data_IF_416644130810
#
_entry.id   IF_416644130810
#
_cell.length_a   1.000
_cell.length_b   1.000
_cell.length_c   1.000
_cell.angle_alpha   90.00
_cell.angle_beta   90.00
_cell.angle_gamma   90.00
#
_symmetry.space_group_name_H-M   'P 1'
#
loop_
_entity.id
_entity.type
_entity.pdbx_description
1 polymer ?
#
# COMPACT_ATOMS: atom_id res chain seq x y z
N UNK A 1 -16.92 1.90 -25.20
CA UNK A 1 -15.49 1.80 -25.48
C UNK A 1 -14.95 3.19 -26.54
N UNK A 2 -13.86 3.68 -26.27
CA UNK A 2 -13.09 4.60 -26.77
C UNK A 2 -13.47 4.64 -28.47
N UNK A 3 -13.85 5.91 -28.57
CA UNK A 3 -14.31 6.03 -30.13
C UNK A 3 -12.94 7.13 -30.76
N UNK A 4 -11.96 7.30 -30.17
CA UNK A 4 -10.58 8.15 -30.28
C UNK A 4 -9.35 7.17 -29.81
N UNK A 5 -8.45 7.36 -30.27
CA UNK A 5 -6.77 7.00 -29.77
C UNK A 5 -6.69 7.74 -28.57
N UNK A 6 -6.19 6.39 -27.47
CA UNK A 6 -5.89 6.50 -26.37
C UNK A 6 -4.70 7.01 -25.99
N UNK A 7 -3.54 7.95 -25.26
CA UNK A 7 -2.33 7.42 -24.60
C UNK A 7 -2.18 7.51 -23.76
N UNK A 8 -1.56 6.58 -23.01
CA UNK A 8 -1.06 5.66 -22.10
C UNK A 8 0.22 6.55 -21.19
N UNK A 9 0.08 6.59 -20.33
CA UNK A 9 1.32 7.28 -19.23
C UNK A 9 1.64 6.65 -18.15
N UNK A 10 2.87 6.28 -17.62
CA UNK A 10 3.51 5.53 -16.27
C UNK A 10 3.62 7.03 -15.84
N UNK A 11 3.25 6.83 -14.50
CA UNK A 11 3.59 8.06 -13.57
C UNK A 11 4.89 7.58 -12.68
N UNK A 12 6.01 8.82 -12.74
CA UNK A 12 7.38 8.03 -12.45
C UNK A 12 6.97 8.79 -10.69
N UNK A 13 7.80 8.46 -9.78
CA UNK A 13 8.30 8.68 -8.45
C UNK A 13 7.75 10.38 -8.15
N UNK A 14 7.71 11.06 -8.80
CA UNK A 14 7.74 12.47 -8.62
C UNK A 14 6.60 12.67 -9.21
N UNK A 15 5.40 12.05 -9.96
CA UNK A 15 4.57 12.22 -10.22
C UNK A 15 4.14 12.88 -11.54
N UNK A 16 5.54 12.64 -12.48
CA UNK A 16 5.29 12.84 -13.98
C UNK A 16 5.39 12.20 -14.98
N UNK A 17 4.23 12.62 -15.61
CA UNK A 17 3.47 11.44 -17.05
C UNK A 17 4.55 11.44 -17.61
N UNK A 18 4.99 10.19 -18.20
CA UNK A 18 6.07 9.27 -19.19
C UNK A 18 5.51 8.90 -19.77
N UNK A 19 5.05 9.34 -21.11
CA UNK A 19 4.61 8.90 -22.34
C UNK A 19 4.91 7.27 -22.29
N UNK A 20 3.83 6.23 -22.55
CA UNK A 20 4.34 4.62 -22.81
C UNK A 20 4.08 4.17 -24.04
N UNK A 21 2.56 4.30 -24.32
CA UNK A 21 2.05 3.69 -25.71
C UNK A 21 0.90 4.59 -26.23
N UNK A 22 0.36 4.43 -27.43
CA UNK A 22 -1.02 4.57 -28.09
C UNK A 22 -1.77 3.91 -28.32
N UNK A 23 -2.49 3.82 -28.12
CA UNK A 23 -4.04 2.60 -29.08
C UNK A 23 -4.89 3.11 -29.68
N UNK A 24 -5.05 2.87 -30.53
CA UNK A 24 -6.54 3.05 -31.37
C UNK A 24 -7.54 1.84 -30.61
N UNK A 25 -8.86 2.43 -30.97
CA UNK A 25 -10.15 1.78 -30.92
C UNK A 25 -9.94 0.48 -31.08
N UNK A 26 -10.06 -0.61 -30.37
CA UNK A 26 -9.63 -2.03 -30.22
C UNK A 26 -8.66 -3.27 -30.24
N UNK A 27 -7.16 -1.68 -30.12
CA UNK A 27 -6.13 -2.09 -29.94
C UNK A 27 -5.72 -2.80 -28.86
N UNK A 28 -4.77 -3.61 -28.30
CA UNK A 28 -4.77 -4.05 -26.68
C UNK A 28 -3.10 -4.27 -27.13
N UNK A 29 -2.47 -3.95 -25.39
CA UNK A 29 -1.00 -4.81 -25.57
C UNK A 29 -0.95 -4.98 -24.47
N UNK A 30 -0.25 -5.93 -23.67
CA UNK A 30 0.16 -6.25 -22.67
C UNK A 30 1.55 -5.87 -21.90
N UNK A 31 1.45 -5.22 -21.12
CA UNK A 31 2.57 -4.69 -20.15
C UNK A 31 3.44 -5.40 -18.81
N UNK A 32 4.58 -5.71 -18.69
CA UNK A 32 5.07 -6.10 -17.52
C UNK A 32 5.35 -4.68 -16.72
N UNK A 33 4.58 -4.57 -15.18
CA UNK A 33 4.69 -3.37 -14.37
C UNK A 33 4.81 -3.69 -12.89
N UNK A 34 5.05 -2.88 -12.05
CA UNK A 34 5.33 -3.25 -10.96
C UNK A 34 4.07 -3.24 -10.04
N UNK A 35 3.41 -3.64 -9.01
CA UNK A 35 2.67 -3.52 -8.41
C UNK A 35 2.79 -1.68 -7.25
N UNK A 36 1.49 -1.38 -7.16
CA UNK A 36 1.71 -0.22 -6.77
C UNK A 36 2.22 0.94 -8.18
N UNK A 37 2.44 0.91 -9.32
CA UNK A 37 2.67 1.77 -10.46
C UNK A 37 1.40 2.32 -10.78
N UNK A 38 1.20 3.71 -11.01
CA UNK A 38 0.66 4.28 -11.16
C UNK A 38 0.62 4.59 -12.98
N UNK A 39 -0.74 4.45 -13.78
CA UNK A 39 -1.17 4.57 -15.23
C UNK A 39 -2.01 5.91 -15.09
N UNK A 40 -1.86 6.56 -15.87
CA UNK A 40 -2.60 7.25 -16.55
C UNK A 40 -3.02 7.44 -18.26
N UNK A 41 -4.46 7.00 -18.30
CA UNK A 41 -4.98 6.97 -19.74
C UNK A 41 -5.54 8.44 -19.96
N UNK A 42 -5.11 8.96 -21.16
CA UNK A 42 -5.31 9.76 -21.83
C UNK A 42 -6.20 10.01 -23.24
N UNK A 43 -7.43 10.61 -23.36
CA UNK A 43 -8.04 10.73 -24.78
C UNK A 43 -7.12 11.79 -26.09
N UNK A 44 -6.67 11.32 -26.80
CA UNK A 44 -5.69 12.10 -27.36
C UNK A 44 -6.54 13.09 -28.52
N UNK A 45 -7.77 13.25 -28.78
CA UNK A 45 -8.87 14.37 -29.38
C UNK A 45 -8.81 15.69 -28.92
N UNK A 46 -8.94 15.46 -27.05
CA UNK A 46 -9.22 16.76 -26.24
C UNK A 46 -8.51 16.46 -25.09
N UNK A 47 -7.74 15.81 -24.94
CA UNK A 47 -6.70 15.58 -23.48
C UNK A 47 -7.10 15.15 -22.08
N UNK A 48 -8.75 14.95 -22.13
CA UNK A 48 -9.11 14.51 -20.86
C UNK A 48 -8.35 13.12 -20.43
N UNK A 49 -8.48 13.22 -19.05
CA UNK A 49 -8.06 12.17 -18.45
C UNK A 49 -9.30 11.05 -18.71
N UNK A 50 -9.58 9.98 -19.09
CA UNK A 50 -10.24 8.83 -19.31
C UNK A 50 -10.32 7.68 -17.99
N UNK A 51 -8.76 7.67 -17.78
CA UNK A 51 -8.49 6.35 -16.51
C UNK A 51 -7.62 6.72 -16.22
N UNK A 52 -7.85 6.13 -14.36
CA UNK A 52 -6.16 5.73 -14.22
C UNK A 52 -6.10 4.59 -13.21
N UNK A 53 -4.97 3.96 -13.20
CA UNK A 53 -4.80 2.81 -12.60
C UNK A 53 -3.30 2.69 -12.18
N UNK A 54 -3.70 2.12 -10.71
CA UNK A 54 -3.01 1.52 -9.75
C UNK A 54 -2.82 0.02 -10.13
N UNK A 55 -1.58 -0.46 -11.07
CA UNK A 55 -1.76 -1.66 -11.09
C UNK A 55 -1.21 -2.45 -9.74
N UNK A 56 -1.79 -3.76 -9.44
CA UNK A 56 -2.08 -4.57 -8.81
C UNK A 56 -1.52 -5.98 -9.16
N UNK A 57 -0.85 -6.52 -8.22
CA UNK A 57 0.01 -8.16 -8.08
C UNK A 57 -1.28 -8.75 -8.78
N UNK A 58 -0.45 -9.49 -9.67
CA UNK A 58 -0.63 -10.25 -10.64
C UNK A 58 -1.22 -9.65 -12.27
N UNK A 59 -2.02 -10.84 -12.87
CA UNK A 59 -2.56 -10.18 -14.00
C UNK A 59 -3.37 -9.35 -14.31
N UNK A 60 -3.54 -8.39 -15.13
CA UNK A 60 -4.39 -7.64 -14.56
C UNK A 60 -5.11 -6.99 -15.96
N UNK A 61 -6.39 -7.03 -16.80
CA UNK A 61 -6.73 -6.55 -17.85
C UNK A 61 -7.75 -5.53 -17.65
N UNK A 62 -7.20 -4.23 -18.24
CA UNK A 62 -7.99 -2.76 -18.25
C UNK A 62 -8.58 -2.54 -19.58
N UNK A 63 -9.82 -2.60 -19.62
CA UNK A 63 -10.75 -1.74 -20.25
C UNK A 63 -10.84 -0.31 -20.23
N UNK A 64 -10.58 0.04 -21.42
CA UNK A 64 -10.25 1.71 -21.53
C UNK A 64 -12.10 1.89 -22.59
N UNK A 65 -12.85 2.12 -21.74
CA UNK A 65 -14.00 3.06 -22.24
C UNK A 65 -14.59 4.80 -21.62
N UNK A 66 -15.23 5.54 -23.15
CA UNK A 66 -15.73 6.39 -22.20
C UNK A 66 -16.63 6.15 -20.81
N UNK A 67 -16.20 7.41 -20.07
CA UNK A 67 -16.97 7.79 -18.78
C UNK A 67 -17.22 6.42 -17.87
N UNK A 68 -15.94 6.45 -17.27
CA UNK A 68 -16.78 5.93 -15.96
C UNK A 68 -15.29 6.74 -15.03
N UNK A 69 -15.36 8.27 -14.76
CA UNK A 69 -14.53 9.24 -14.16
C UNK A 69 -14.52 8.67 -12.41
N UNK A 70 -14.93 7.30 -11.71
CA UNK A 70 -14.90 7.34 -10.74
C UNK A 70 -13.37 7.11 -10.58
N UNK A 71 -12.31 8.48 -10.41
CA UNK A 71 -11.82 9.17 -9.39
C UNK A 71 -10.71 7.87 -8.86
N UNK A 72 -10.16 7.25 -10.09
CA UNK A 72 -9.05 6.15 -9.11
C UNK A 72 -7.46 6.54 -9.28
N UNK A 73 -7.43 7.89 -9.74
CA UNK A 73 -6.09 8.07 -8.94
C UNK A 73 -6.31 8.40 -7.68
N UNK A 74 -4.75 7.75 -6.58
CA UNK A 74 -4.75 8.21 -5.56
C UNK A 74 -4.82 9.70 -5.26
N UNK A 75 -5.74 10.10 -4.16
CA UNK A 75 -5.93 11.67 -4.24
C UNK A 75 -4.31 11.93 -4.12
N UNK A 76 -3.95 13.48 -4.23
CA UNK A 76 -2.84 14.05 -3.90
C UNK A 76 -2.65 14.26 -2.60
N UNK A 77 -1.12 13.35 -1.79
CA UNK A 77 -0.64 13.49 -0.26
C UNK A 77 -1.00 14.73 -0.14
N UNK A 78 -1.57 14.97 1.40
CA UNK A 78 -2.23 15.88 1.58
C UNK A 78 -0.84 16.98 1.85
N UNK A 79 -0.76 17.73 1.89
CA UNK A 79 0.15 19.72 2.57
C UNK A 79 0.11 18.77 3.99
N UNK A 80 1.47 18.72 4.19
CA UNK A 80 2.40 18.68 5.61
C UNK A 80 1.99 19.55 6.51
N UNK A 81 1.34 19.76 7.88
CA UNK A 81 0.98 20.73 8.31
C UNK A 81 1.89 20.59 9.65
N UNK A 82 3.25 21.30 10.19
CA UNK A 82 4.24 20.49 11.36
C UNK A 82 3.11 21.09 12.48
N UNK A 83 3.66 20.25 13.50
CA UNK A 83 2.93 20.39 14.81
C UNK A 83 1.45 19.84 15.13
N UNK A 84 0.66 19.62 13.78
CA UNK A 84 -0.41 18.24 14.02
C UNK A 84 -0.52 17.14 14.45
N UNK A 85 -1.21 16.17 14.66
CA UNK A 85 -0.99 14.98 15.12
C UNK A 85 -0.88 14.31 14.19
N UNK A 86 -1.10 14.16 13.04
CA UNK A 86 -0.97 13.12 11.91
C UNK A 86 0.13 14.05 11.05
N UNK A 87 0.68 15.19 11.43
CA UNK A 87 1.41 15.72 10.32
C UNK A 87 0.58 16.17 9.28
N UNK A 88 -0.99 16.43 9.01
CA UNK A 88 -1.20 16.74 7.82
C UNK A 88 -2.76 17.43 8.39
N UNK A 89 -2.52 17.90 9.56
CA UNK A 89 -4.00 19.06 10.20
C UNK A 89 -4.94 18.36 10.99
N UNK A 90 -4.55 16.78 11.52
CA UNK A 90 -5.04 16.26 12.07
C UNK A 90 -5.24 15.96 13.45
N UNK A 91 -5.92 16.11 14.86
CA UNK A 91 -6.04 16.29 15.67
C UNK A 91 -6.06 14.95 16.44
N UNK A 92 -5.23 15.07 17.81
CA UNK A 92 -5.72 14.02 18.30
C UNK A 92 -7.17 13.40 18.52
N UNK A 93 -8.09 14.20 19.22
CA UNK A 93 -9.43 13.97 19.00
C UNK A 93 -10.12 13.32 18.30
N UNK A 94 -8.92 13.31 16.92
CA UNK A 94 -9.94 12.68 16.04
C UNK A 94 -9.42 11.24 15.77
N UNK A 95 -8.87 10.85 16.63
CA UNK A 95 -8.26 9.26 16.68
C UNK A 95 -8.52 8.50 17.99
N UNK A 96 -8.63 6.92 17.34
CA UNK A 96 -8.39 6.16 18.80
C UNK A 96 -7.45 5.12 18.79
N UNK A 97 -6.92 4.86 20.32
CA UNK A 97 -6.00 4.24 20.29
C UNK A 97 -6.24 2.89 19.81
N UNK A 98 -5.15 2.09 18.79
CA UNK A 98 -4.80 0.57 18.24
C UNK A 98 -4.46 0.07 18.82
N UNK A 99 -4.72 -1.64 19.09
CA UNK A 99 -3.64 -2.63 18.55
C UNK A 99 -3.62 -3.53 17.59
N UNK A 100 -2.64 -4.09 17.83
CA UNK A 100 -2.98 -5.35 16.37
C UNK A 100 -2.93 -6.54 17.45
N UNK A 101 -4.37 -7.10 17.10
CA UNK A 101 -5.25 -8.21 17.66
C UNK A 101 -4.70 -9.66 16.82
N UNK A 102 -4.37 -9.23 15.49
CA UNK A 102 -4.49 -10.98 14.72
C UNK A 102 -3.37 -10.96 13.69
N UNK A 103 -2.90 -11.33 13.12
CA UNK A 103 -1.96 -11.40 11.75
C UNK A 103 -1.98 -12.85 11.12
N UNK A 104 -2.78 -13.11 10.14
CA UNK A 104 -2.69 -14.30 9.73
C UNK A 104 -2.13 -14.40 8.20
N UNK A 105 -1.80 -15.86 7.99
CA UNK A 105 -0.76 -15.72 6.36
C UNK A 105 -1.86 -16.96 5.67
N UNK A 106 -1.81 -17.04 4.75
CA UNK A 106 -2.43 -18.22 3.89
C UNK A 106 -1.18 -18.52 2.05
N UNK A 107 -1.31 -19.04 1.54
CA UNK A 107 -1.15 -19.08 0.24
C UNK A 107 -1.27 -17.86 -0.94
N UNK A 108 -2.35 -17.65 -0.34
CA UNK A 108 -3.44 -16.44 -1.37
C UNK A 108 -3.11 -14.95 -0.56
N UNK A 109 -2.77 -14.67 0.59
CA UNK A 109 -2.18 -13.48 1.14
C UNK A 109 -2.22 -13.58 2.37
N UNK A 110 -2.36 -12.50 3.35
CA UNK A 110 -2.76 -12.26 4.60
C UNK A 110 -3.55 -10.64 5.37
N UNK A 111 -3.83 -11.14 5.77
CA UNK A 111 -4.75 -10.29 7.10
C UNK A 111 -3.86 -9.82 8.26
N UNK A 112 -4.15 -8.11 8.52
CA UNK A 112 -3.81 -8.03 9.39
C UNK A 112 -5.25 -7.33 10.27
N UNK A 113 -5.81 -7.75 11.65
CA UNK A 113 -6.98 -6.97 12.30
C UNK A 113 -6.35 -6.33 13.58
N UNK A 114 -6.90 -4.77 13.49
CA UNK A 114 -6.40 -3.81 14.34
C UNK A 114 -7.92 -3.72 15.00
N UNK A 115 -7.75 -3.81 16.90
CA UNK A 115 -8.37 -3.94 17.34
C UNK A 115 -8.55 -2.11 17.93
N UNK A 116 -9.69 -1.10 17.45
CA UNK A 116 -9.15 -0.19 17.81
C UNK A 116 -10.74 0.60 19.08
N UNK A 117 -10.03 0.93 20.00
CA UNK A 117 -10.62 1.69 21.34
C UNK A 117 -11.94 2.11 21.39
N UNK A 118 -13.08 1.39 22.13
CA UNK A 118 -13.94 2.25 21.75
C UNK A 118 -15.22 1.97 20.31
N UNK A 119 -14.29 1.24 19.57
CA UNK A 119 -15.32 0.45 18.45
C UNK A 119 -15.42 -0.79 18.16
N UNK A 120 -16.72 -1.29 18.32
CA UNK A 120 -17.18 -2.73 18.25
C UNK A 120 -16.48 -3.67 17.23
N UNK A 121 -16.21 -2.76 16.22
CA UNK A 121 -15.37 -3.92 14.89
C UNK A 121 -13.86 -3.22 14.97
N UNK A 122 -13.75 -4.34 14.36
CA UNK A 122 -12.02 -4.47 13.81
C UNK A 122 -11.74 -3.46 12.72
N UNK A 123 -10.48 -3.06 12.54
CA UNK A 123 -10.22 -2.84 11.03
C UNK A 123 -9.55 -3.66 10.73
N UNK A 124 -9.63 -4.33 9.17
CA UNK A 124 -9.11 -5.44 9.06
C UNK A 124 -8.58 -5.28 7.71
N UNK A 125 -7.04 -5.00 7.36
CA UNK A 125 -5.76 -4.75 6.48
C UNK A 125 -5.62 -6.39 5.71
N UNK A 126 -6.30 -6.22 4.46
CA UNK A 126 -5.25 -7.53 3.17
C UNK A 126 -4.28 -6.61 3.25
N UNK A 127 -3.52 -7.41 3.08
CA UNK A 127 -1.21 -7.38 2.67
C UNK A 127 -1.24 -8.38 1.93
N UNK A 128 -0.02 -8.63 1.21
CA UNK A 128 0.73 -9.47 0.78
C UNK A 128 1.19 -10.60 1.25
N UNK A 129 1.47 -11.58 1.40
CA UNK A 129 2.37 -12.73 2.21
C UNK A 129 3.50 -12.19 2.76
N UNK A 130 4.26 -11.23 2.51
CA UNK A 130 5.68 -10.92 2.07
C UNK A 130 5.69 -9.76 3.60
N UNK A 131 4.10 -8.56 3.02
CA UNK A 131 3.90 -7.70 4.60
C UNK A 131 3.34 -8.65 5.83
N UNK A 132 2.47 -9.63 5.65
CA UNK A 132 1.96 -10.36 7.07
C UNK A 132 3.21 -11.11 7.36
N UNK A 133 3.88 -11.72 6.48
CA UNK A 133 5.53 -12.15 7.31
C UNK A 133 6.38 -11.30 8.10
N UNK A 134 6.13 -10.35 7.30
CA UNK A 134 7.20 -8.86 8.12
C UNK A 134 6.36 -8.71 9.69
N UNK A 135 4.97 -8.53 9.52
CA UNK A 135 4.76 -7.94 10.71
C UNK A 135 4.50 -9.59 11.86
N UNK A 136 4.12 -10.23 11.15
CA UNK A 136 4.47 -11.62 12.40
C UNK A 136 6.06 -11.57 12.58
N UNK A 137 6.89 -11.17 12.45
CA UNK A 137 8.60 -11.31 12.51
C UNK A 137 8.65 -10.32 13.59
N UNK A 138 7.55 -9.01 13.48
CA UNK A 138 7.61 -7.59 14.08
C UNK A 138 7.03 -8.40 15.84
N UNK A 139 6.47 -9.07 15.75
CA UNK A 139 5.74 -9.40 16.98
C UNK A 139 6.89 -10.07 17.73
N UNK A 140 7.69 -10.08 17.72
CA UNK A 140 8.95 -10.69 18.55
C UNK A 140 9.65 -11.90 18.17
N UNK A 141 9.94 -12.34 16.78
CA UNK A 141 10.86 -12.99 16.71
C UNK A 141 12.54 -12.67 16.22
N UNK A 142 13.13 -13.40 16.82
CA UNK A 142 14.40 -13.36 16.82
C UNK A 142 15.24 -13.94 15.34
N UNK A 143 15.84 -13.17 14.32
CA UNK A 143 16.41 -13.54 13.54
C UNK A 143 18.12 -13.44 13.66
N UNK A 144 18.80 -14.28 13.12
CA UNK A 144 20.38 -14.40 13.02
C UNK A 144 20.71 -13.41 12.14
N UNK A 145 20.24 -12.66 11.40
CA UNK A 145 20.30 -10.83 10.56
C UNK A 145 19.03 -10.53 10.75
N UNK A 146 19.36 -9.03 10.87
CA UNK A 146 18.35 -8.15 11.12
C UNK A 146 17.07 -8.15 10.11
N UNK A 147 15.66 -8.14 9.86
CA UNK A 147 14.90 -8.24 9.19
C UNK A 147 15.16 -6.59 8.22
N UNK A 148 14.38 -6.58 7.39
CA UNK A 148 14.11 -5.87 6.66
C UNK A 148 13.24 -4.55 7.71
N UNK A 149 12.75 -4.72 8.38
CA UNK A 149 11.84 -3.52 9.55
C UNK A 149 13.00 -3.56 10.80
N UNK A 150 14.00 -4.33 11.08
CA UNK A 150 14.76 -4.39 11.90
C UNK A 150 16.57 -3.33 11.37
N UNK A 151 16.26 -3.62 10.06
CA UNK A 151 17.19 -2.43 9.39
C UNK A 151 16.65 -1.12 9.50
N UNK A 152 15.20 -1.06 9.19
CA UNK A 152 14.73 0.53 9.64
C UNK A 152 14.99 1.20 10.84
N UNK A 153 14.38 0.33 11.76
CA UNK A 153 14.52 0.40 13.18
C UNK A 153 16.13 0.95 13.70
N UNK A 154 17.07 0.46 13.37
CA UNK A 154 18.35 0.61 14.20
C UNK A 154 18.79 1.80 13.12
N UNK A 155 18.31 1.79 11.92
CA UNK A 155 18.71 2.88 11.09
C UNK A 155 17.93 4.73 11.38
N UNK A 156 16.59 4.26 12.15
CA UNK A 156 16.35 5.43 12.71
C UNK A 156 16.98 5.91 14.00
N UNK A 157 17.45 4.79 14.90
CA UNK A 157 17.97 4.98 16.41
C UNK A 157 19.44 5.11 15.58
N UNK A 158 19.77 4.82 14.92
CA UNK A 158 21.57 5.79 14.70
C UNK A 158 21.29 6.97 13.55
N UNK A 159 20.41 7.10 13.34
CA UNK A 159 19.84 8.70 13.49
C UNK A 159 19.96 9.58 14.23
N UNK A 160 19.26 9.07 15.39
CA UNK A 160 18.83 9.83 16.98
C UNK A 160 17.45 10.09 16.80
N UNK A 161 16.58 9.41 15.59
CA UNK A 161 15.27 9.40 15.25
C UNK A 161 14.20 8.70 16.27
N UNK A 162 13.46 8.72 17.04
CA UNK A 162 12.44 8.16 17.54
C UNK A 162 11.28 7.80 16.74
N UNK A 163 10.21 6.79 16.79
CA UNK A 163 8.71 6.28 16.30
C UNK A 163 7.91 6.87 17.07
N UNK A 164 7.57 8.33 17.29
CA UNK A 164 6.70 8.59 18.23
C UNK A 164 5.41 8.10 18.61
N UNK A 165 4.47 7.54 17.11
CA UNK A 165 3.08 7.27 17.08
C UNK A 165 3.12 7.03 15.55
N UNK A 166 2.14 5.90 15.12
CA UNK A 166 1.90 5.57 13.95
C UNK A 166 0.55 5.97 14.08
N UNK A 167 -0.33 6.79 12.73
CA UNK A 167 -1.66 6.97 12.62
C UNK A 167 -2.17 5.82 11.35
N UNK A 168 -2.93 5.22 11.29
CA UNK A 168 -3.77 5.12 10.22
C UNK A 168 -5.19 6.01 10.01
N UNK A 169 -4.74 7.02 8.73
CA UNK A 169 -5.35 7.98 8.58
C UNK A 169 -6.72 8.40 7.95
N UNK A 170 -6.88 7.46 6.95
CA UNK A 170 -7.98 7.27 5.79
C UNK A 170 -7.88 6.63 5.03
N UNK A 171 -9.05 6.14 4.71
CA UNK A 171 -9.65 4.63 4.16
C UNK A 171 -9.87 5.55 2.41
N UNK A 172 -9.37 5.54 1.53
CA UNK A 172 -9.99 6.18 0.17
C UNK A 172 -10.23 4.95 -1.26
N UNK A 173 -11.25 4.86 -1.38
CA UNK A 173 -11.91 3.72 -2.13
C UNK A 173 -11.24 2.29 -1.37
N UNK A 174 -10.81 1.97 -1.53
CA UNK A 174 -10.14 0.01 -1.09
C UNK A 174 -8.79 0.50 -0.45
N UNK A 175 -8.34 1.49 -0.49
CA UNK A 175 -6.61 1.96 0.04
C UNK A 175 -6.59 2.32 1.13
N UNK A 176 -5.52 2.15 2.21
CA UNK A 176 -5.68 2.30 3.49
C UNK A 176 -4.00 3.25 3.56
N UNK A 177 -4.18 4.58 4.12
CA UNK A 177 -3.11 5.27 4.28
C UNK A 177 -3.06 5.19 5.80
N UNK A 178 -1.34 5.44 5.82
CA UNK A 178 -0.83 5.54 7.40
C UNK A 178 0.15 6.77 7.67
N UNK A 179 0.29 7.32 8.60
CA UNK A 179 1.61 7.80 8.77
C UNK A 179 2.51 7.69 10.19
N UNK A 180 3.79 7.71 9.82
CA UNK A 180 4.75 7.69 10.54
C UNK A 180 5.11 9.42 10.97
N UNK A 181 4.87 9.39 12.48
CA UNK A 181 5.53 10.19 12.94
C UNK A 181 6.58 10.02 14.09
N UNK A 182 7.69 10.56 13.48
CA UNK A 182 9.08 10.72 13.88
C UNK A 182 9.21 12.04 14.58
N UNK A 183 10.20 11.81 15.48
CA UNK A 183 11.02 13.20 16.44
C UNK A 183 12.49 12.66 16.06
N UNK A 184 13.24 13.86 15.53
CA UNK A 184 14.25 13.87 14.98
C UNK A 184 15.73 15.09 16.42
N UNK A 185 16.20 14.74 16.35
CA UNK A 185 17.36 14.85 17.22
C UNK A 185 17.08 16.54 17.62
N UNK A 186 16.66 17.70 16.39
CA UNK A 186 16.36 19.06 16.36
C UNK A 186 15.19 19.36 17.32
N UNK A 187 14.08 17.94 17.94
CA UNK A 187 13.10 18.32 18.55
C UNK A 187 11.86 18.53 17.66
N UNK A 188 11.80 18.95 16.07
CA UNK A 188 10.87 19.00 15.63
C UNK A 188 10.08 17.16 14.98
N UNK A 189 8.82 17.30 14.63
CA UNK A 189 7.97 16.43 14.15
C UNK A 189 7.89 15.86 12.91
N UNK A 190 8.36 15.11 12.13
CA UNK A 190 8.19 14.40 11.01
C UNK A 190 7.31 13.71 10.63
N UNK A 191 6.06 14.03 9.84
CA UNK A 191 5.56 13.09 9.05
C UNK A 191 5.69 12.85 8.31
N UNK A 192 5.62 11.41 8.00
CA UNK A 192 6.26 10.06 6.58
C UNK A 192 4.68 9.46 6.34
N UNK A 193 4.47 9.69 5.10
CA UNK A 193 3.70 8.85 4.39
C UNK A 193 4.12 7.33 4.16
N UNK A 194 3.50 6.39 4.83
CA UNK A 194 3.93 4.79 4.23
C UNK A 194 2.35 3.93 4.42
N UNK A 195 2.52 2.75 3.65
CA UNK A 195 1.56 2.18 4.21
C UNK A 195 1.31 1.03 5.05
N UNK A 196 -0.25 1.18 5.73
CA UNK A 196 -0.38 0.43 7.05
C UNK A 196 0.62 -0.81 7.37
N UNK A 197 0.88 -1.43 6.36
CA UNK A 197 1.22 -2.84 6.76
C UNK A 197 2.88 -2.43 7.48
N UNK A 198 3.66 -1.60 6.56
CA UNK A 198 4.91 -0.87 6.77
C UNK A 198 4.81 -0.39 8.28
N UNK A 199 3.89 0.64 8.16
CA UNK A 199 3.76 1.17 9.70
C UNK A 199 4.11 0.15 11.15
N UNK A 200 2.74 -0.62 10.78
CA UNK A 200 2.62 -1.31 11.63
C UNK A 200 3.71 -2.24 12.31
N UNK A 201 4.54 -2.59 11.41
CA UNK A 201 5.56 -3.71 11.52
C UNK A 201 6.46 -2.62 12.32
N UNK A 202 6.90 -1.39 11.96
CA UNK A 202 7.85 -0.31 12.83
C UNK A 202 7.03 -0.33 13.82
N UNK A 203 5.72 0.01 14.35
CA UNK A 203 4.96 0.36 15.68
C UNK A 203 5.79 -0.80 16.48
N UNK A 204 5.48 -1.84 16.15
CA UNK A 204 5.82 -3.14 16.79
C UNK A 204 7.22 -3.45 17.03
N UNK A 205 8.26 -2.81 16.45
CA UNK A 205 9.62 -3.24 15.83
C UNK A 205 10.12 -1.79 17.25
N UNK A 206 9.60 -1.29 17.12
CA UNK A 206 9.86 0.38 18.22
C UNK A 206 8.79 0.18 19.49
N UNK A 207 8.16 -0.62 19.08
CA UNK A 207 7.27 -0.43 20.98
C UNK A 207 6.40 1.31 20.99
N UNK A 208 5.81 1.83 19.67
CA UNK A 208 5.45 2.99 19.04
C UNK A 208 3.77 2.65 19.57
N UNK A 209 2.94 3.60 19.49
CA UNK A 209 1.63 3.58 20.21
C UNK A 209 0.74 4.01 18.51
N UNK A 210 0.08 3.10 18.02
CA UNK A 210 -0.77 2.72 17.26
C UNK A 210 -2.40 3.69 17.08
N UNK A 211 -2.54 4.30 16.44
CA UNK A 211 -3.67 4.80 16.38
C UNK A 211 -4.65 5.08 14.77
N UNK A 212 -5.82 5.21 15.06
CA UNK A 212 -6.74 4.61 13.70
C UNK A 212 -7.70 5.98 13.80
N UNK A 213 -7.83 6.84 12.78
CA UNK A 213 -8.99 7.37 12.15
C UNK A 213 -10.27 7.29 12.66
N UNK A 214 -10.91 7.72 13.76
CA UNK A 214 -12.58 7.69 14.35
C UNK A 214 -13.39 7.44 12.79
N UNK A 215 -13.31 8.13 11.93
CA UNK A 215 -13.91 7.78 10.31
C UNK A 215 -13.59 6.53 10.08
N UNK A 216 -12.11 5.97 9.61
CA UNK A 216 -11.96 4.91 9.59
C UNK A 216 -12.60 4.04 10.19
N UNK A 217 -12.31 3.99 11.68
CA UNK A 217 -13.20 3.06 12.66
C UNK A 217 -14.69 2.91 13.04
N UNK A 218 -15.18 4.39 12.48
CA UNK A 218 -16.85 4.28 12.40
C UNK A 218 -17.35 3.43 11.15
N UNK A 219 -16.29 3.29 10.16
CA UNK A 219 -17.03 2.75 8.70
C UNK A 219 -16.68 1.54 8.60
N UNK A 220 -16.34 0.66 9.80
CA UNK A 220 -16.29 -1.24 9.64
C UNK A 220 -17.27 -2.12 9.72
N UNK A 221 -17.64 -2.87 8.70
CA UNK A 221 -18.29 -3.36 8.89
C UNK A 221 -18.10 -4.65 10.10
N UNK A 222 -19.35 -4.99 10.64
CA UNK A 222 -19.10 -5.91 10.82
C UNK A 222 -18.29 -7.28 10.25
N UNK A 223 -17.71 -8.25 10.63
CA UNK A 223 -17.37 -9.56 9.70
C UNK A 223 -16.68 -9.98 10.76
N UNK A 224 -16.93 -11.54 11.39
CA UNK A 224 -16.48 -12.32 12.27
C UNK A 224 -15.26 -12.80 11.62
N UNK A 225 -13.93 -12.58 12.29
CA UNK A 225 -12.63 -12.93 11.83
C UNK A 225 -12.67 -14.21 11.24
N UNK A 226 -13.52 -15.62 11.55
CA UNK A 226 -13.05 -16.89 11.10
C UNK A 226 -14.03 -16.87 9.43
N UNK A 227 -15.01 -15.46 9.22
CA UNK A 227 -15.51 -15.95 8.34
C UNK A 227 -14.79 -15.15 7.29
N UNK A 228 -14.20 -14.24 7.65
CA UNK A 228 -13.33 -13.26 6.63
C UNK A 228 -12.27 -14.40 6.13
N UNK A 229 -11.41 -15.06 7.26
CA UNK A 229 -10.76 -15.82 6.83
C UNK A 229 -10.93 -17.35 6.16
N UNK A 230 -12.66 -17.43 6.42
CA UNK A 230 -13.29 -18.86 5.44
C UNK A 230 -13.96 -18.09 3.97
N UNK A 231 -13.79 -16.49 4.18
CA UNK A 231 -14.45 -16.15 2.59
C UNK A 231 -13.40 -16.39 1.68
N UNK A 232 -14.16 -16.95 0.71
CA UNK A 232 -13.15 -17.04 -1.19
C UNK A 232 -13.07 -15.31 -1.28
N UNK A 233 -13.03 -14.49 -0.92
CA UNK A 233 -12.77 -13.38 -0.97
C UNK A 233 -11.23 -13.18 -1.71
N UNK A 234 -11.42 -13.90 -2.66
CA UNK A 234 -10.42 -14.45 -3.39
C UNK A 234 -10.78 -15.10 -4.80
N UNK A 235 -11.63 -14.69 -5.53
CA UNK A 235 -12.08 -15.39 -7.07
C UNK A 235 -11.70 -14.07 -7.78
N UNK A 236 -10.25 -14.43 -8.51
CA UNK A 236 -9.16 -15.42 -8.92
C UNK A 236 -7.61 -15.21 -9.22
N UNK A 237 -6.91 -15.26 -8.32
CA UNK A 237 -5.81 -15.50 -9.01
C UNK A 237 -5.09 -16.95 -8.91
N UNK A 238 -5.45 -18.28 -9.88
CA UNK A 238 -4.92 -19.66 -9.51
C UNK A 238 -3.87 -19.91 -10.12
N UNK A 239 -3.24 -21.17 -9.53
CA UNK A 239 -2.13 -21.32 -9.38
C UNK A 239 -1.58 -22.14 -10.84
N UNK A 240 -0.53 -21.57 -11.63
CA UNK A 240 0.48 -22.15 -12.07
C UNK A 240 1.38 -21.20 -12.20
N UNK A 241 2.38 -21.68 -11.68
CA UNK A 241 4.51 -21.21 -11.62
C UNK A 241 5.19 -21.70 -10.86
N UNK A 242 4.89 -23.17 -10.65
CA UNK A 242 5.64 -23.66 -9.37
C UNK A 242 6.64 -24.85 -10.74
N UNK A 243 7.57 -24.35 -11.93
CA UNK A 243 8.30 -25.23 -12.34
C UNK A 243 9.35 -24.52 -13.32
N UNK A 244 9.43 -22.74 -13.65
CA UNK A 244 10.37 -22.50 -14.60
C UNK A 244 11.83 -21.62 -14.30
N UNK A 245 11.62 -21.27 -12.93
CA UNK A 245 12.59 -20.26 -12.40
C UNK A 245 14.20 -21.39 -12.38
N UNK A 246 14.23 -22.45 -12.59
CA UNK A 246 15.39 -23.41 -12.39
C UNK A 246 16.02 -23.51 -13.58
N UNK A 247 15.12 -23.50 -14.94
CA UNK A 247 16.04 -24.00 -16.02
C UNK A 247 16.22 -22.56 -16.82
N UNK A 248 16.23 -21.35 -16.21
CA UNK A 248 16.73 -20.32 -17.16
C UNK A 248 17.88 -19.60 -16.75
N UNK A 249 18.44 -20.22 -15.71
CA UNK A 249 20.17 -19.88 -14.92
C UNK A 249 21.49 -20.39 -15.66
N UNK A 250 21.17 -20.81 -16.55
CA UNK A 250 22.14 -21.85 -17.59
C UNK A 250 21.66 -21.10 -18.95
N UNK A 251 22.49 -20.23 -18.94
CA UNK A 251 23.13 -19.76 -20.39
C UNK A 251 22.28 -18.00 -20.87
N UNK A 252 23.41 -17.50 -20.96
CA UNK A 252 23.64 -16.64 -21.57
C UNK A 252 25.06 -15.73 -21.49
N UNK A 253 25.79 -15.59 -22.44
CA UNK A 253 27.53 -15.39 -21.86
C UNK A 253 27.52 -14.06 -21.74
N UNK A 254 29.17 -13.61 -21.72
CA UNK A 254 29.32 -12.53 -20.95
C UNK A 254 29.52 -12.01 -21.49
N UNK A 255 29.61 -10.23 -20.81
CA UNK A 255 30.31 -8.78 -21.85
C UNK A 255 30.93 -8.13 -20.81
N UNK A 256 32.58 -8.50 -21.79
CA UNK A 256 34.09 -7.80 -21.45
C UNK A 256 33.65 -6.21 -21.99
N UNK A 257 33.82 -5.46 -21.07
CA UNK A 257 34.88 -4.33 -21.33
C UNK A 257 34.54 -3.31 -20.14
#
# INVERSE_FOLDING_TARGET
MLETTARIYWLNFDGDAEFFAALEPGDYFTVDTFESHPWRIIDASNGAVVQEYVAKAGEQQLTISEADTRDTAPPPPPEIEAGSFDGIGGHEADYAPAQLDAVTINMDGGMASLHVEGYPNSVVLFVGVAEAAALLYATGMEFRRPSTVGVWRRTLEAAGADVKRILVTRLVGHTYYARILLALPDGMEHSVDARPSDSLALALACSAPVFVSKQVAGNQAPAPLDELMQSPRRRQLGPELHSDYLESAEGKPGLDA
#
